data_IF_198854907603
#
_entry.id   IF_198854907603
#
_cell.length_a   1.000
_cell.length_b   1.000
_cell.length_c   1.000
_cell.angle_alpha   90.00
_cell.angle_beta   90.00
_cell.angle_gamma   90.00
#
_symmetry.space_group_name_H-M   'P 1'
#
loop_
_entity.id
_entity.type
_entity.pdbx_description
1 polymer ?
#
# COMPACT_ATOMS: atom_id res chain seq x y z
N UNK A 1 7.36 26.78 21.77
CA UNK A 1 8.83 26.37 21.02
C UNK A 1 8.91 24.93 20.80
N UNK A 2 8.70 24.65 19.11
CA UNK A 2 8.85 23.36 18.62
C UNK A 2 10.51 23.54 18.74
N UNK A 3 11.17 22.78 19.61
CA UNK A 3 13.15 22.72 19.31
C UNK A 3 13.26 22.14 17.53
N UNK A 4 14.46 22.80 17.29
CA UNK A 4 15.22 22.12 16.01
C UNK A 4 15.35 20.69 16.09
N UNK A 5 15.95 19.96 17.35
CA UNK A 5 16.00 18.82 17.31
C UNK A 5 14.32 18.19 17.18
N UNK A 6 13.42 18.20 17.52
CA UNK A 6 11.91 18.18 17.74
C UNK A 6 11.23 18.09 16.11
N UNK A 7 11.74 18.77 15.33
CA UNK A 7 11.51 18.95 14.11
C UNK A 7 11.75 18.16 13.18
N UNK A 8 13.77 17.87 13.43
CA UNK A 8 14.45 16.93 12.96
C UNK A 8 13.84 15.42 13.20
N UNK A 9 12.96 14.91 14.30
CA UNK A 9 12.94 13.84 15.02
C UNK A 9 11.60 13.40 13.82
N UNK A 10 10.89 14.58 14.24
CA UNK A 10 9.57 14.37 13.27
C UNK A 10 9.25 13.96 12.09
N UNK A 11 10.62 15.18 11.12
CA UNK A 11 11.14 14.69 9.66
C UNK A 11 11.13 13.42 9.51
N UNK A 12 12.40 12.52 10.14
CA UNK A 12 12.81 11.42 10.35
C UNK A 12 11.41 10.37 10.36
N UNK A 13 10.96 10.27 11.42
CA UNK A 13 10.26 9.41 11.47
C UNK A 13 8.63 9.98 10.32
N UNK A 14 8.91 11.01 9.74
CA UNK A 14 7.36 10.95 8.46
C UNK A 14 8.33 9.94 7.65
N UNK A 15 9.63 10.58 7.04
CA UNK A 15 10.14 9.95 5.55
C UNK A 15 10.15 8.00 6.00
N UNK A 16 10.49 7.69 7.51
CA UNK A 16 10.22 6.18 7.63
C UNK A 16 8.80 5.81 7.45
N UNK A 17 8.17 6.56 7.56
CA UNK A 17 6.31 6.47 7.46
C UNK A 17 6.10 6.48 5.64
N UNK A 18 6.58 6.95 5.24
CA UNK A 18 6.58 7.34 3.72
C UNK A 18 7.22 6.04 2.64
N UNK A 19 8.51 5.97 3.57
CA UNK A 19 9.29 4.61 3.02
C UNK A 19 8.21 3.51 3.15
N UNK A 20 7.96 2.97 4.17
CA UNK A 20 6.76 1.61 4.48
C UNK A 20 5.33 2.06 3.58
N UNK A 21 4.61 3.14 3.42
CA UNK A 21 4.11 3.43 2.25
C UNK A 21 4.42 3.13 1.00
N UNK A 22 5.34 3.45 0.80
CA UNK A 22 5.84 3.08 -1.13
C UNK A 22 6.33 1.80 -1.13
N UNK A 23 6.49 1.44 -0.15
CA UNK A 23 6.38 -0.72 -0.55
C UNK A 23 5.19 -1.29 -0.33
N UNK A 24 4.15 -0.57 -0.37
CA UNK A 24 2.85 -1.48 -0.62
C UNK A 24 2.68 -0.92 -2.19
N UNK A 25 2.34 -2.08 -3.18
CA UNK A 25 0.83 -1.91 -4.17
C UNK A 25 -0.27 -0.88 -4.54
N UNK A 26 0.14 0.64 -4.80
CA UNK A 26 -0.88 1.41 -4.14
C UNK A 26 -2.37 1.34 -4.48
N UNK A 27 -2.88 0.57 -5.55
CA UNK A 27 -4.47 -0.15 -6.04
C UNK A 27 -4.79 -1.26 -5.30
N UNK A 28 -3.87 -2.12 -4.72
CA UNK A 28 -4.05 -3.14 -3.70
C UNK A 28 -4.08 -2.45 -2.44
N UNK A 29 -3.84 -1.12 -2.01
CA UNK A 29 -3.53 -0.25 -0.32
C UNK A 29 -5.51 0.34 -0.69
N UNK A 30 -5.06 1.03 -1.94
CA UNK A 30 -6.34 1.80 -2.13
C UNK A 30 -7.64 0.78 -2.01
N UNK A 31 -8.04 -0.56 -2.80
CA UNK A 31 -8.71 -1.67 -2.67
C UNK A 31 -9.00 -1.70 -0.85
N UNK A 32 -8.15 -2.50 -0.31
CA UNK A 32 -8.15 -2.43 1.33
C UNK A 32 -8.63 -1.93 1.98
N UNK A 33 -8.67 -0.43 1.50
CA UNK A 33 -8.83 0.78 2.48
C UNK A 33 -10.25 0.85 2.58
N UNK A 34 -10.99 0.81 0.53
CA UNK A 34 -12.46 0.85 0.93
C UNK A 34 -13.00 -0.26 1.75
N UNK A 35 -12.31 -1.58 1.68
CA UNK A 35 -13.41 -2.57 2.23
C UNK A 35 -13.14 -2.53 3.85
N UNK A 36 -12.13 -1.66 4.76
CA UNK A 36 -12.12 -1.19 6.16
C UNK A 36 -13.31 -0.16 6.09
N UNK A 37 -13.27 0.96 5.32
CA UNK A 37 -14.42 1.91 5.18
C UNK A 37 -15.94 1.10 5.42
N UNK A 38 -16.16 0.48 4.77
CA UNK A 38 -17.65 -0.57 4.71
C UNK A 38 -17.73 -1.79 5.97
N UNK A 39 -16.73 -2.15 5.93
CA UNK A 39 -17.26 -2.97 6.89
C UNK A 39 -17.78 -3.37 7.78
N UNK A 40 -17.68 -1.35 9.11
CA UNK A 40 -18.65 -1.25 10.28
C UNK A 40 -20.10 -1.41 9.96
N UNK A 41 -20.59 -0.95 8.48
CA UNK A 41 -21.98 -1.00 8.03
C UNK A 41 -22.67 -2.64 7.40
N UNK A 42 -21.59 -3.57 7.64
CA UNK A 42 -21.95 -5.03 7.29
C UNK A 42 -22.23 -6.06 7.89
N UNK A 43 -23.02 -7.25 7.86
CA UNK A 43 -22.59 -8.12 8.14
C UNK A 43 -21.18 -8.63 8.45
N UNK A 44 -21.09 -9.85 8.98
CA UNK A 44 -19.89 -10.69 8.73
C UNK A 44 -19.36 -11.27 6.90
N UNK A 45 -20.83 -12.08 7.31
CA UNK A 45 -21.06 -12.86 5.85
C UNK A 45 -20.87 -11.49 4.02
N UNK A 46 -21.55 -10.54 4.22
CA UNK A 46 -21.53 -9.55 3.48
C UNK A 46 -20.06 -9.10 3.01
N UNK A 47 -19.03 -9.06 4.24
CA UNK A 47 -18.09 -8.39 4.23
C UNK A 47 -17.14 -9.41 3.68
N UNK A 48 -17.19 -10.44 3.69
CA UNK A 48 -16.52 -11.79 3.37
C UNK A 48 -16.52 -11.79 2.00
N UNK A 49 -17.82 -11.68 1.44
CA UNK A 49 -18.25 -12.23 0.28
C UNK A 49 -17.46 -10.34 -0.61
N UNK A 50 -17.78 -9.59 0.21
CA UNK A 50 -17.27 -8.32 -0.89
C UNK A 50 -15.56 -8.05 -0.46
N UNK A 51 -14.66 -8.71 0.24
CA UNK A 51 -13.62 -8.91 0.42
C UNK A 51 -13.18 -10.15 -0.80
N UNK A 52 -13.62 -11.39 -0.81
CA UNK A 52 -13.64 -11.94 -1.82
C UNK A 52 -13.63 -11.78 -3.30
N UNK A 53 -14.53 -10.98 -3.42
CA UNK A 53 -14.37 -10.52 -4.75
C UNK A 53 -13.78 -9.22 -5.04
N UNK A 54 -12.73 -8.77 -4.05
CA UNK A 54 -12.45 -7.47 -4.38
C UNK A 54 -11.23 -7.91 -4.57
N UNK A 55 -10.63 -9.27 -3.89
CA UNK A 55 -9.43 -9.97 -3.68
C UNK A 55 -9.07 -10.50 -5.30
N UNK A 56 -10.34 -11.27 -5.98
CA UNK A 56 -10.39 -11.97 -6.97
C UNK A 56 -10.51 -10.89 -8.36
N UNK A 57 -10.95 -9.59 -7.99
CA UNK A 57 -10.20 -8.68 -8.90
C UNK A 57 -9.01 -8.40 -9.00
N UNK A 58 -8.41 -7.93 -7.80
CA UNK A 58 -7.24 -7.56 -7.84
C UNK A 58 -6.42 -8.57 -8.52
N UNK A 59 -6.35 -10.22 -8.14
CA UNK A 59 -5.40 -10.92 -8.97
C UNK A 59 -5.51 -11.09 -10.15
N UNK A 60 -6.56 -10.39 -10.70
CA UNK A 60 -6.10 -10.44 -12.22
C UNK A 60 -5.74 -8.94 -12.99
N UNK A 61 -5.35 -7.94 -11.56
CA UNK A 61 -4.70 -6.90 -12.35
C UNK A 61 -3.61 -7.01 -12.97
N UNK A 62 -3.26 -5.69 -13.15
CA UNK A 62 -1.56 -5.78 -14.15
C UNK A 62 -0.57 -5.35 -12.88
N UNK A 63 -1.47 -5.20 -11.63
CA UNK A 63 -0.23 -4.89 -10.39
C UNK A 63 0.09 -5.94 -9.73
N UNK A 64 -1.15 -6.67 -9.45
CA UNK A 64 -0.95 -7.80 -8.54
C UNK A 64 -0.17 -9.01 -10.01
N UNK A 65 -0.65 -8.89 -11.12
CA UNK A 65 0.62 -9.72 -12.54
C UNK A 65 2.47 -9.33 -12.29
N UNK A 66 2.61 -8.32 -12.02
CA UNK A 66 3.53 -7.24 -11.59
C UNK A 66 4.46 -7.64 -10.64
N UNK A 67 3.43 -7.52 -9.32
CA UNK A 67 3.96 -8.11 -7.99
C UNK A 67 4.69 -9.54 -8.03
N UNK A 68 3.68 -10.28 -8.63
CA UNK A 68 3.74 -11.56 -8.29
C UNK A 68 5.51 -12.10 -9.30
N UNK A 69 5.37 -11.28 -10.30
CA UNK A 69 6.61 -11.14 -11.52
C UNK A 69 7.96 -11.01 -10.58
N UNK A 70 7.71 -9.74 -9.67
CA UNK A 70 8.94 -9.16 -9.04
C UNK A 70 8.79 -9.91 -7.82
N UNK A 71 8.47 -10.83 -7.10
CA UNK A 71 8.28 -11.79 -6.11
C UNK A 71 9.45 -13.00 -6.68
N UNK A 72 8.74 -13.57 -7.61
CA UNK A 72 9.47 -14.48 -8.29
C UNK A 72 10.93 -14.16 -8.64
N UNK A 73 11.18 -13.21 -9.02
CA UNK A 73 12.39 -12.90 -10.05
C UNK A 73 13.55 -12.34 -8.23
N UNK A 74 12.73 -12.23 -7.26
CA UNK A 74 13.71 -11.74 -6.34
C UNK A 74 13.63 -9.90 -6.42
N UNK A 75 13.70 -9.20 -7.42
CA UNK A 75 13.20 -8.64 -7.59
C UNK A 75 12.34 -7.24 -6.77
N UNK A 76 12.62 -5.88 -6.49
CA UNK A 76 11.82 -4.73 -6.15
C UNK A 76 10.63 -5.00 -7.08
N UNK A 77 9.49 -4.58 -6.49
CA UNK A 77 8.16 -4.56 -7.06
C UNK A 77 8.56 -3.05 -8.00
N UNK A 78 7.52 -2.99 -9.30
CA UNK A 78 7.76 -1.72 -9.78
C UNK A 78 7.47 -0.10 -9.40
N UNK A 79 6.27 -0.17 -8.57
CA UNK A 79 6.34 0.52 -7.70
C UNK A 79 7.12 1.08 -6.62
N UNK A 80 8.04 0.41 -5.81
CA UNK A 80 9.33 0.32 -4.93
C UNK A 80 10.42 1.30 -5.87
N UNK A 81 10.58 1.35 -7.45
CA UNK A 81 11.39 2.47 -8.11
C UNK A 81 11.29 3.44 -7.61
N UNK A 82 12.28 4.33 -6.45
CA UNK A 82 11.80 5.62 -5.95
C UNK A 82 12.37 6.88 -7.11
N UNK A 83 11.30 7.59 -6.55
CA UNK A 83 11.07 9.01 -7.68
C UNK A 83 12.20 9.79 -7.00
N UNK A 84 13.47 8.95 -7.37
CA UNK A 84 14.43 10.15 -6.70
C UNK A 84 15.80 9.98 -7.88
N UNK A 85 14.80 10.17 -9.18
CA UNK A 85 15.64 10.96 -10.06
C UNK A 85 15.40 12.04 -10.06
N UNK A 86 16.48 12.97 -9.43
CA UNK A 86 16.79 13.62 -9.89
C UNK A 86 17.04 14.30 -11.24
N UNK A 87 16.47 15.26 -12.45
CA UNK A 87 17.16 15.55 -12.97
C UNK A 87 16.81 17.44 -12.67
#
# INVERSE_FOLDING_TARGET
MIQAADAAHWQSQLQQQLEICAQAAPQAVAATKKLLAAIGGQSLDASLNQGAQAFARALRSAEAGAGLKAFSSKQPAPWTCNAGGTS
#
